data_IF_876381495253
#
_entry.id   IF_876381495253
#
_cell.length_a   1.000
_cell.length_b   1.000
_cell.length_c   1.000
_cell.angle_alpha   90.00
_cell.angle_beta   90.00
_cell.angle_gamma   90.00
#
_symmetry.space_group_name_H-M   'P 1'
#
loop_
_entity.id
_entity.type
_entity.pdbx_description
1 polymer ?
#
# COMPACT_ATOMS: atom_id res chain seq x y z
N UNK A 1 34.74 -0.36 8.33
CA UNK A 1 35.29 0.78 7.44
C UNK A 1 34.03 1.85 7.68
N UNK A 2 34.95 2.80 7.57
CA UNK A 2 33.66 3.90 7.70
C UNK A 2 33.25 4.59 6.80
N UNK A 3 31.81 4.63 6.67
CA UNK A 3 31.08 4.88 5.20
C UNK A 3 31.32 6.48 5.33
N UNK A 4 30.97 6.98 3.82
CA UNK A 4 31.34 8.08 3.62
C UNK A 4 30.17 9.26 3.28
N UNK A 5 29.86 10.24 3.48
CA UNK A 5 28.66 10.77 3.06
C UNK A 5 28.14 10.43 1.58
N UNK A 6 29.27 10.87 0.32
CA UNK A 6 29.38 10.28 -0.68
C UNK A 6 28.53 8.40 -1.17
N UNK A 7 29.05 7.94 -0.12
CA UNK A 7 28.64 6.51 -0.29
C UNK A 7 26.95 6.63 0.35
N UNK A 8 26.69 6.88 1.23
CA UNK A 8 25.52 7.35 1.54
C UNK A 8 24.54 8.07 0.73
N UNK A 9 24.67 8.69 0.08
CA UNK A 9 24.22 9.25 -1.19
C UNK A 9 23.85 7.74 -2.45
N UNK A 10 25.09 7.28 -2.75
CA UNK A 10 24.62 6.25 -3.81
C UNK A 10 24.17 4.99 -3.43
N UNK A 11 24.63 4.80 -2.25
CA UNK A 11 23.35 3.35 -1.54
C UNK A 11 21.71 3.73 -1.30
N UNK A 12 21.74 5.47 -1.53
CA UNK A 12 20.02 5.83 -1.19
C UNK A 12 20.09 6.15 -2.72
N UNK A 13 20.77 6.31 -4.15
CA UNK A 13 20.73 6.20 -5.12
C UNK A 13 19.63 4.72 -5.81
N UNK A 14 20.60 3.63 -5.47
CA UNK A 14 20.42 2.35 -5.42
C UNK A 14 19.03 2.18 -4.94
N UNK A 15 18.69 2.64 -3.36
CA UNK A 15 17.45 2.43 -2.61
C UNK A 15 15.84 3.47 -3.79
N UNK A 16 16.32 4.13 -4.32
CA UNK A 16 15.43 5.46 -4.65
C UNK A 16 14.97 4.52 -5.87
N UNK A 17 15.77 3.71 -6.88
CA UNK A 17 15.37 2.81 -7.83
C UNK A 17 14.14 1.87 -7.57
N UNK A 18 14.05 1.30 -6.23
CA UNK A 18 13.00 0.46 -5.71
C UNK A 18 12.35 0.98 -4.35
N UNK A 19 11.85 2.29 -4.35
CA UNK A 19 12.20 2.67 -2.94
C UNK A 19 10.73 2.49 -2.17
N UNK A 20 10.05 1.81 -3.02
CA UNK A 20 8.27 0.91 -2.53
C UNK A 20 9.38 0.05 -1.31
N UNK A 21 10.38 -1.11 -1.64
CA UNK A 21 10.87 -2.03 -1.05
C UNK A 21 11.80 -1.60 -0.28
N UNK A 22 12.19 -0.69 -0.13
CA UNK A 22 13.36 0.31 0.79
C UNK A 22 13.20 -0.59 2.06
N UNK A 23 14.02 -0.73 3.03
CA UNK A 23 13.75 -0.98 4.90
C UNK A 23 14.01 -0.14 5.20
N UNK A 24 13.32 0.30 6.23
CA UNK A 24 12.56 2.06 6.83
C UNK A 24 13.95 1.68 8.04
N UNK A 25 14.24 0.99 8.48
CA UNK A 25 15.73 0.34 9.59
C UNK A 25 17.06 1.13 8.59
N UNK A 26 17.08 0.46 7.86
CA UNK A 26 18.42 0.71 6.84
C UNK A 26 18.09 2.89 6.14
N UNK A 27 17.05 2.97 6.00
CA UNK A 27 17.07 4.53 5.71
C UNK A 27 17.25 5.62 6.58
N UNK A 28 16.82 4.80 8.05
CA UNK A 28 16.74 5.50 9.13
C UNK A 28 18.62 5.58 9.91
N UNK A 29 19.00 4.70 9.28
CA UNK A 29 20.51 4.20 10.11
C UNK A 29 21.11 4.78 8.81
N UNK A 30 21.10 5.27 7.29
CA UNK A 30 21.64 5.99 6.77
C UNK A 30 21.37 7.50 6.81
N UNK A 31 20.41 7.96 6.79
CA UNK A 31 20.07 9.28 8.09
C UNK A 31 20.87 9.25 9.44
N UNK A 32 21.12 8.91 9.96
CA UNK A 32 21.77 9.33 11.12
C UNK A 32 23.76 9.11 10.68
N UNK A 33 23.47 7.79 9.83
CA UNK A 33 25.41 8.36 9.52
C UNK A 33 25.30 9.32 8.71
N UNK A 34 24.64 10.04 7.78
CA UNK A 34 25.05 10.98 6.82
C UNK A 34 25.03 12.49 7.75
N UNK A 35 24.04 12.83 8.95
CA UNK A 35 24.49 13.45 9.87
C UNK A 35 25.23 13.39 10.93
N UNK A 36 25.78 12.32 11.48
CA UNK A 36 26.78 12.11 12.02
C UNK A 36 28.18 12.82 11.35
N UNK A 37 28.41 12.39 10.02
CA UNK A 37 29.62 12.88 9.39
C UNK A 37 29.21 14.27 9.15
N UNK A 38 28.42 14.40 8.61
CA UNK A 38 28.08 16.21 8.38
C UNK A 38 28.09 17.16 9.69
N UNK A 39 27.95 16.66 10.67
CA UNK A 39 28.56 17.34 11.63
C UNK A 39 29.74 17.35 12.73
N UNK A 40 30.58 16.17 12.03
CA UNK A 40 31.88 15.96 12.18
C UNK A 40 32.74 16.98 10.88
N UNK A 41 32.03 16.97 10.04
CA UNK A 41 32.85 18.18 8.78
C UNK A 41 32.80 19.63 9.56
N UNK A 42 31.06 19.75 9.90
CA UNK A 42 30.68 21.27 10.72
C UNK A 42 31.88 21.51 11.28
N UNK A 43 32.14 21.06 12.72
CA UNK A 43 33.07 21.36 13.55
C UNK A 43 33.93 21.19 13.45
N UNK A 44 34.67 19.94 12.72
CA UNK A 44 36.60 20.45 12.05
C UNK A 44 36.32 21.83 11.10
N UNK A 45 35.47 22.07 10.49
CA UNK A 45 35.78 23.61 10.00
C UNK A 45 35.44 24.71 10.69
N UNK A 46 34.08 24.51 11.50
CA UNK A 46 34.16 26.06 13.17
C UNK A 46 35.63 25.59 13.49
N UNK A 47 36.51 24.83 13.94
CA UNK A 47 37.79 25.00 14.94
C UNK A 47 38.79 25.39 14.14
N UNK A 48 38.86 24.71 12.41
CA UNK A 48 39.78 25.34 11.69
C UNK A 48 39.52 26.99 11.51
N UNK A 49 38.20 27.49 11.92
CA UNK A 49 37.99 28.69 11.30
C UNK A 49 38.39 29.90 12.69
N UNK A 50 38.48 29.05 14.17
CA UNK A 50 38.82 29.61 15.09
C UNK A 50 40.27 29.65 15.27
N UNK A 51 40.77 28.74 15.18
CA UNK A 51 42.38 28.24 14.82
C UNK A 51 42.90 29.18 13.87
N UNK A 52 42.34 29.43 12.72
CA UNK A 52 42.96 30.83 11.91
C UNK A 52 42.75 32.24 12.38
N UNK A 53 42.08 32.33 13.53
CA UNK A 53 41.80 33.71 14.18
C UNK A 53 40.45 34.42 14.05
N UNK A 54 39.24 33.45 13.59
CA UNK A 54 38.04 34.02 13.68
C UNK A 54 37.28 33.83 15.10
N UNK A 55 36.63 34.66 15.30
CA UNK A 55 35.58 34.78 16.27
C UNK A 55 34.53 33.54 16.44
N UNK A 56 34.39 32.37 17.05
CA UNK A 56 33.61 31.81 17.47
C UNK A 56 32.44 32.40 17.12
N UNK A 57 31.71 33.21 17.21
CA UNK A 57 30.26 34.09 16.85
C UNK A 57 30.35 34.12 15.62
N UNK A 58 31.33 34.79 15.11
CA UNK A 58 31.44 34.92 13.45
C UNK A 58 31.09 33.84 12.27
N UNK A 59 31.63 32.55 13.12
CA UNK A 59 31.53 31.13 11.78
C UNK A 59 30.42 31.09 11.61
N UNK A 60 30.42 31.03 10.13
CA UNK A 60 28.69 31.06 9.15
C UNK A 60 29.37 29.42 8.63
N UNK A 61 28.53 28.53 9.16
CA UNK A 61 28.68 27.03 7.87
C UNK A 61 28.60 27.56 6.52
N UNK A 62 28.96 26.91 6.03
CA UNK A 62 29.33 27.13 4.08
C UNK A 62 27.49 26.28 4.15
N UNK A 63 27.35 26.28 2.88
CA UNK A 63 26.15 25.53 2.17
C UNK A 63 26.83 24.35 1.74
N UNK A 64 26.22 23.17 1.73
CA UNK A 64 26.71 22.01 1.54
C UNK A 64 26.09 21.11 0.16
N UNK A 65 26.55 21.15 -0.51
CA UNK A 65 25.76 20.15 -2.05
C UNK A 65 25.44 19.09 -1.92
N UNK A 66 26.05 18.34 -0.75
CA UNK A 66 25.62 16.87 0.11
C UNK A 66 25.12 16.89 0.34
N UNK A 67 24.69 17.84 1.45
CA UNK A 67 23.21 17.62 2.26
C UNK A 67 22.26 18.26 1.53
N UNK A 68 22.06 18.82 0.35
CA UNK A 68 21.07 18.72 -0.77
C UNK A 68 20.64 17.50 -1.58
N UNK A 69 22.11 17.18 -1.92
CA UNK A 69 21.22 15.75 -2.38
C UNK A 69 20.88 14.75 -1.94
N UNK A 70 21.63 14.80 -0.60
CA UNK A 70 21.15 14.25 0.61
C UNK A 70 19.23 14.73 0.72
N UNK A 71 18.99 15.55 1.10
CA UNK A 71 17.64 15.65 1.26
C UNK A 71 16.55 15.53 0.15
N UNK A 72 17.07 15.81 -1.54
CA UNK A 72 16.62 15.44 -2.57
C UNK A 72 16.20 14.21 -2.84
N UNK A 73 17.14 13.07 -2.67
CA UNK A 73 17.20 11.91 -2.47
C UNK A 73 15.77 11.30 -1.90
N UNK A 74 16.54 11.65 0.02
CA UNK A 74 15.20 11.16 0.54
C UNK A 74 14.17 11.82 0.18
N UNK A 75 13.75 13.05 -0.08
CA UNK A 75 12.64 13.57 -0.34
C UNK A 75 12.05 12.80 -1.84
N UNK A 76 12.54 12.36 -2.69
CA UNK A 76 12.20 11.08 -3.91
C UNK A 76 11.87 9.79 -3.45
N UNK A 77 12.43 9.29 -2.67
CA UNK A 77 12.08 7.90 -1.94
C UNK A 77 10.56 8.03 -1.30
N UNK A 78 10.41 9.24 -0.38
CA UNK A 78 9.12 9.00 0.05
C UNK A 78 8.06 9.21 -0.51
N UNK A 79 8.45 10.21 -1.69
CA UNK A 79 7.25 10.47 -2.85
C UNK A 79 7.17 9.39 -3.55
N UNK A 80 8.22 8.56 -3.80
CA UNK A 80 7.57 7.47 -4.34
C UNK A 80 6.77 6.15 -3.70
N UNK A 81 7.53 6.60 -2.18
CA UNK A 81 6.76 5.27 -1.19
C UNK A 81 5.09 5.42 -1.22
N UNK A 82 5.15 7.25 -0.86
CA UNK A 82 3.44 7.86 -0.90
C UNK A 82 2.82 7.48 -2.08
N UNK A 83 3.15 7.54 -3.11
CA UNK A 83 2.36 7.35 -4.27
C UNK A 83 2.20 6.15 -4.72
N UNK A 84 2.92 5.03 -4.33
CA UNK A 84 2.90 3.63 -4.75
C UNK A 84 1.46 3.30 -3.78
N UNK A 85 1.78 3.93 -2.13
CA UNK A 85 0.88 3.63 -1.13
C UNK A 85 -0.52 4.02 -1.48
N UNK A 86 -0.98 5.33 -1.87
CA UNK A 86 -1.62 5.73 -2.46
C UNK A 86 -2.56 4.97 -3.47
N UNK A 87 -1.78 4.97 -4.49
CA UNK A 87 -2.25 3.57 -5.47
C UNK A 87 -2.80 2.61 -4.94
N UNK A 88 -2.17 2.12 -4.26
CA UNK A 88 -2.72 0.60 -3.83
C UNK A 88 -3.87 0.72 -2.74
N UNK A 89 -3.71 2.00 -2.03
CA UNK A 89 -5.01 1.88 -1.35
C UNK A 89 -6.74 2.68 -1.89
N UNK A 90 -6.21 3.18 -3.23
CA UNK A 90 -7.22 3.21 -4.41
C UNK A 90 -7.66 2.04 -5.15
N UNK A 91 -6.82 1.27 -5.18
CA UNK A 91 -7.08 0.23 -6.00
C UNK A 91 -7.90 -0.88 -4.91
N UNK A 92 -7.27 -0.91 -3.50
CA UNK A 92 -8.28 -1.56 -2.81
C UNK A 92 -9.75 -1.38 -2.05
N UNK A 93 -9.87 0.13 -2.22
CA UNK A 93 -11.27 1.45 -2.40
C UNK A 93 -12.27 0.71 -3.65
N UNK A 94 -11.36 0.32 -4.59
CA UNK A 94 -12.33 -0.01 -6.06
C UNK A 94 -12.62 -1.08 -5.68
N UNK A 95 -11.88 -2.29 -5.34
CA UNK A 95 -12.06 -3.56 -4.92
C UNK A 95 -13.20 -3.72 -3.76
N UNK A 96 -13.15 -2.95 -3.19
CA UNK A 96 -14.37 -2.84 -1.89
C UNK A 96 -15.79 -2.66 -3.24
N UNK A 97 -15.38 -1.58 -3.76
CA UNK A 97 -16.92 -1.06 -4.37
C UNK A 97 -17.64 -2.44 -5.22
N UNK A 98 -16.42 -2.69 -5.73
CA UNK A 98 -16.69 -4.11 -7.07
C UNK A 98 -17.55 -5.17 -5.87
N UNK A 99 -16.96 -5.76 -4.33
CA UNK A 99 -17.13 -6.67 -3.77
C UNK A 99 -18.70 -6.29 -3.06
N UNK A 100 -18.78 -5.45 -3.10
CA UNK A 100 -19.95 -4.57 -2.41
C UNK A 100 -21.38 -4.73 -3.47
N UNK A 101 -20.86 -4.36 -4.66
CA UNK A 101 -21.87 -4.32 -5.48
C UNK A 101 -22.48 -5.80 -5.76
N UNK A 102 -21.11 -6.99 -5.83
CA UNK A 102 -21.27 -8.59 -6.16
C UNK A 102 -22.38 -9.00 -5.22
N UNK A 103 -22.36 -8.38 -3.40
CA UNK A 103 -23.14 -8.63 -2.76
C UNK A 103 -24.71 -7.63 -2.98
N UNK A 104 -24.64 -7.12 -3.08
CA UNK A 104 -25.96 -6.46 -3.32
C UNK A 104 -26.67 -7.55 -4.78
N UNK A 105 -25.83 -7.60 -5.71
CA UNK A 105 -26.62 -8.43 -7.01
C UNK A 105 -27.18 -9.68 -5.99
N UNK A 106 -26.05 -10.43 -5.48
CA UNK A 106 -26.58 -11.46 -4.47
C UNK A 106 -27.54 -12.12 -3.66
N UNK A 107 -27.75 -10.71 -3.31
CA UNK A 107 -28.71 -10.80 -2.26
C UNK A 107 -30.03 -10.47 -2.56
N UNK A 108 -30.29 -9.18 -4.16
CA UNK A 108 -31.40 -9.48 -5.67
C UNK A 108 -31.83 -10.70 -6.01
N UNK A 109 -30.64 -11.52 -6.40
CA UNK A 109 -31.11 -12.74 -7.01
C UNK A 109 -31.48 -13.69 -5.73
N UNK A 110 -31.10 -13.89 -4.05
CA UNK A 110 -31.90 -14.34 -3.29
C UNK A 110 -32.98 -14.33 -3.07
N UNK A 111 -33.26 -12.57 -3.15
CA UNK A 111 -35.30 -12.32 -2.74
C UNK A 111 -35.74 -12.56 -3.84
N UNK A 112 -35.44 -12.73 -5.23
CA UNK A 112 -36.58 -12.69 -6.13
C UNK A 112 -35.72 -13.37 -7.71
N UNK A 113 -35.88 -14.75 -7.21
CA UNK A 113 -35.01 -15.46 -8.90
C UNK A 113 -36.57 -15.54 -9.89
N UNK A 114 -36.57 -15.27 -10.62
CA UNK A 114 -37.77 -15.25 -12.01
C UNK A 114 -37.57 -16.46 -12.59
N UNK A 115 -36.46 -16.72 -13.10
CA UNK A 115 -35.48 -18.04 -13.56
C UNK A 115 -34.44 -18.57 -13.03
N UNK A 116 -34.48 -19.81 -12.28
CA UNK A 116 -33.27 -20.67 -11.17
C UNK A 116 -32.42 -20.52 -12.07
N UNK A 117 -32.39 -21.19 -13.58
CA UNK A 117 -31.16 -21.65 -14.62
C UNK A 117 -30.26 -20.39 -15.01
N UNK A 118 -31.48 -19.34 -15.51
CA UNK A 118 -30.61 -17.73 -15.51
C UNK A 118 -29.57 -17.41 -14.54
N UNK A 119 -30.31 -17.35 -13.13
CA UNK A 119 -30.31 -17.08 -12.08
C UNK A 119 -28.82 -17.73 -11.61
N UNK A 120 -28.68 -18.97 -11.63
CA UNK A 120 -28.04 -19.65 -11.00
C UNK A 120 -26.58 -19.71 -12.16
N UNK A 121 -26.67 -19.33 -13.78
CA UNK A 121 -25.47 -19.09 -14.79
C UNK A 121 -25.28 -17.74 -13.97
N UNK A 122 -26.14 -16.85 -13.71
CA UNK A 122 -25.28 -15.11 -13.21
C UNK A 122 -24.77 -15.79 -11.83
N UNK A 123 -25.03 -16.64 -10.94
CA UNK A 123 -24.32 -16.54 -9.21
C UNK A 123 -23.00 -16.97 -9.76
N UNK A 124 -23.19 -18.29 -10.85
CA UNK A 124 -21.40 -18.86 -10.53
C UNK A 124 -20.71 -17.52 -11.48
N UNK A 125 -21.11 -16.28 -12.37
CA UNK A 125 -20.35 -15.14 -12.72
C UNK A 125 -19.82 -14.51 -11.84
N UNK A 126 -20.59 -14.10 -10.81
CA UNK A 126 -20.31 -13.44 -9.68
C UNK A 126 -19.39 -14.00 -8.64
N UNK A 127 -20.09 -15.47 -8.46
CA UNK A 127 -18.91 -15.98 -8.08
C UNK A 127 -17.34 -15.94 -8.24
N UNK A 128 -16.90 -16.14 -9.68
CA UNK A 128 -15.81 -16.13 -10.13
C UNK A 128 -15.42 -14.82 -10.37
N UNK A 129 -16.18 -13.37 -10.47
CA UNK A 129 -15.46 -12.13 -10.74
C UNK A 129 -15.63 -11.86 -9.12
N UNK A 130 -16.54 -12.35 -7.98
CA UNK A 130 -15.80 -12.51 -6.77
C UNK A 130 -14.44 -13.00 -5.98
N UNK A 131 -13.85 -13.96 -6.77
CA UNK A 131 -12.51 -15.22 -6.29
C UNK A 131 -11.79 -13.72 -7.44
N UNK A 132 -11.62 -12.98 -8.36
CA UNK A 132 -10.64 -12.66 -9.20
C UNK A 132 -10.51 -11.25 -8.63
N UNK A 133 -11.42 -10.65 -7.85
CA UNK A 133 -10.88 -9.47 -6.45
C UNK A 133 -9.99 -9.62 -6.23
N UNK A 134 -8.86 -8.84 -6.05
CA UNK A 134 -7.81 -8.85 -4.98
C UNK A 134 -7.77 -8.56 -3.81
N UNK A 135 -7.21 -7.78 -3.80
CA UNK A 135 -7.31 -7.05 -2.18
C UNK A 135 -8.00 -6.29 -1.67
N UNK A 136 -8.69 -5.83 -0.60
CA UNK A 136 -9.63 -4.70 -0.28
C UNK A 136 -8.99 -4.52 1.45
N UNK A 137 -9.48 -2.91 1.74
CA UNK A 137 -9.27 -2.96 2.61
C UNK A 137 -9.35 -4.04 4.25
N UNK A 138 -7.80 -4.03 5.18
CA UNK A 138 -8.06 -5.18 6.21
C UNK A 138 -9.15 -5.21 6.78
N UNK A 139 -9.83 -3.86 7.33
CA UNK A 139 -10.81 -3.65 8.43
C UNK A 139 -12.34 -4.57 7.73
N UNK A 140 -12.35 -4.31 6.82
CA UNK A 140 -13.63 -4.96 5.99
C UNK A 140 -13.75 -6.16 5.37
N UNK A 141 -12.38 -6.89 5.35
CA UNK A 141 -12.19 -8.52 5.18
C UNK A 141 -13.31 -9.42 6.05
N UNK A 142 -13.38 -9.32 6.56
CA UNK A 142 -14.38 -10.31 7.62
C UNK A 142 -15.58 -9.99 7.54
N UNK A 143 -16.08 -8.94 7.52
CA UNK A 143 -17.78 -8.34 7.16
C UNK A 143 -17.87 -8.65 5.64
N UNK A 144 -17.14 -8.24 5.01
CA UNK A 144 -17.41 -8.47 3.49
C UNK A 144 -17.71 -10.11 3.15
N UNK A 145 -16.69 -10.77 3.93
CA UNK A 145 -16.77 -12.50 3.83
C UNK A 145 -18.08 -13.17 4.36
N UNK A 146 -18.45 -12.54 5.34
CA UNK A 146 -19.53 -13.13 5.80
C UNK A 146 -20.73 -12.71 5.23
N UNK A 147 -21.03 -11.35 4.81
CA UNK A 147 -22.19 -11.09 3.89
C UNK A 147 -22.33 -11.41 2.87
N UNK A 148 -21.10 -12.02 2.04
CA UNK A 148 -21.24 -12.74 0.91
C UNK A 148 -21.25 -14.45 1.33
N UNK A 149 -21.04 -14.86 2.41
CA UNK A 149 -21.80 -16.31 2.68
C UNK A 149 -22.88 -16.41 2.83
N UNK A 150 -23.16 -15.24 3.75
CA UNK A 150 -25.12 -15.45 4.11
C UNK A 150 -25.75 -15.73 2.51
N UNK A 151 -25.32 -14.43 1.66
CA UNK A 151 -26.35 -14.09 -0.06
C UNK A 151 -26.10 -15.50 -0.33
N UNK A 152 -24.87 -15.80 -0.53
CA UNK A 152 -24.86 -17.15 -1.12
C UNK A 152 -25.38 -18.26 -0.44
N UNK A 153 -25.60 -18.60 0.43
CA UNK A 153 -26.20 -19.72 1.40
C UNK A 153 -27.41 -19.70 1.32
N UNK A 154 -28.53 -18.25 1.00
CA UNK A 154 -29.49 -18.33 1.07
C UNK A 154 -29.95 -18.18 -0.30
N UNK A 155 -29.03 -18.56 -1.61
CA UNK A 155 -29.19 -18.18 -2.97
C UNK A 155 -29.28 -19.73 -2.93
N UNK A 156 -28.52 -20.83 -2.45
CA UNK A 156 -28.35 -22.40 -2.68
C UNK A 156 -29.35 -22.57 -2.33
N UNK A 157 -29.93 -22.27 -1.08
CA UNK A 157 -30.86 -22.69 -0.19
C UNK A 157 -32.23 -22.43 -1.51
N UNK A 158 -32.42 -21.67 -2.23
CA UNK A 158 -33.80 -21.10 -2.63
C UNK A 158 -33.33 -21.67 -3.94
N UNK A 159 -32.32 -21.97 -4.69
CA UNK A 159 -32.51 -23.33 -5.99
C UNK A 159 -32.74 -24.58 -5.40
N UNK A 160 -32.35 -24.93 -3.88
CA UNK A 160 -32.82 -26.31 -3.68
C UNK A 160 -34.19 -26.85 -3.62
N UNK A 161 -34.25 -25.58 -3.23
CA UNK A 161 -36.02 -25.44 -2.65
C UNK A 161 -36.96 -25.41 -4.26
N UNK A 162 -36.61 -24.31 -5.87
CA UNK A 162 -36.69 -24.69 -6.61
C UNK A 162 -36.94 -25.92 -7.38
N UNK A 163 -35.60 -26.76 -7.10
CA UNK A 163 -35.11 -27.85 -7.53
C UNK A 163 -36.05 -29.32 -7.22
N UNK A 164 -36.43 -28.95 -5.64
CA UNK A 164 -37.57 -29.71 -5.16
C UNK A 164 -38.86 -29.91 -5.72
N UNK A 165 -39.49 -28.45 -5.55
CA UNK A 165 -40.61 -28.02 -6.62
C UNK A 165 -40.54 -29.30 -7.76
N UNK A 166 -39.75 -28.74 -8.70
CA UNK A 166 -39.64 -29.14 -9.57
C UNK A 166 -39.88 -30.47 -9.69
N UNK A 167 -38.98 -31.49 -9.00
CA UNK A 167 -39.59 -32.70 -9.12
C UNK A 167 -40.42 -33.35 -8.71
N UNK A 168 -40.85 -32.65 -7.40
CA UNK A 168 -42.53 -32.95 -7.54
C UNK A 168 -43.84 -32.77 -8.43
N UNK A 169 -43.74 -31.54 -9.18
CA UNK A 169 -44.64 -31.78 -10.52
C UNK A 169 -44.36 -32.56 -11.17
N UNK A 170 -42.94 -33.14 -11.71
CA UNK A 170 -42.57 -34.16 -12.47
C UNK A 170 -43.40 -35.10 -12.41
N UNK A 171 -43.72 -35.69 -11.12
CA UNK A 171 -44.30 -36.92 -10.44
C UNK A 171 -46.25 -36.88 -11.01
#
# INVERSE_FOLDING_TARGET
PKQTKEEVIERLKEINEDAYNADKQELDLLKQNFYKLHKAEQEAARKAFIDGGGAPEAFIPQPDDAESRFKDIMSSIKEKRSAIQAEQDKEKEDNLVKKLAIIDRLKELAESPEDANKAYNEFKKLQQEWNDIKQVPAAKVNELWKNYQHYAEKFYDLIKLNNEFLSLIHI
#
